data_IF_475176354737
#
_entry.id   IF_475176354737
#
_cell.length_a   1.000
_cell.length_b   1.000
_cell.length_c   1.000
_cell.angle_alpha   90.00
_cell.angle_beta   90.00
_cell.angle_gamma   90.00
#
_symmetry.space_group_name_H-M   'P 1'
#
loop_
_entity.id
_entity.type
_entity.pdbx_description
1 polymer ?
#
# COMPACT_ATOMS: atom_id res chain seq x y z
N UNK A 1 -27.01 7.91 2.57
CA UNK A 1 -26.65 7.56 0.91
C UNK A 1 -25.56 6.76 0.63
N UNK A 2 -25.85 6.01 -0.28
CA UNK A 2 -24.94 5.17 -0.19
C UNK A 2 -23.70 5.19 -1.19
N UNK A 3 -22.41 4.67 -0.53
CA UNK A 3 -21.00 4.73 -1.85
C UNK A 3 -20.98 3.06 -1.86
N UNK A 4 -21.99 2.32 -2.33
CA UNK A 4 -21.86 1.00 -2.77
C UNK A 4 -20.83 1.08 -4.05
N UNK A 5 -19.94 1.20 -4.04
CA UNK A 5 -19.35 0.94 -5.25
C UNK A 5 -18.30 -0.50 -5.48
N UNK A 6 -18.61 -0.95 -5.56
CA UNK A 6 -17.73 -3.00 -5.58
C UNK A 6 -17.92 -2.97 -7.19
N UNK A 7 -17.15 -2.07 -7.63
CA UNK A 7 -16.34 -1.96 -8.85
C UNK A 7 -15.15 -3.20 -9.13
N UNK A 8 -15.89 -4.46 -9.98
CA UNK A 8 -15.02 -5.54 -9.81
C UNK A 8 -14.20 -5.24 -10.86
N UNK A 9 -12.92 -4.99 -10.67
CA UNK A 9 -11.92 -4.83 -11.74
C UNK A 9 -10.50 -6.15 -11.29
N UNK A 10 -10.89 -7.07 -12.64
CA UNK A 10 -10.24 -8.33 -12.88
C UNK A 10 -8.84 -8.73 -13.17
N UNK A 11 -8.12 -9.01 -12.06
CA UNK A 11 -6.41 -9.41 -12.42
C UNK A 11 -5.88 -8.41 -11.32
N UNK A 12 -5.53 -8.87 -10.15
CA UNK A 12 -4.41 -8.41 -9.41
C UNK A 12 -3.44 -8.93 -9.28
N UNK A 13 -2.67 -8.88 -10.64
CA UNK A 13 -1.48 -9.99 -10.63
C UNK A 13 -0.33 -9.03 -9.61
N UNK A 14 -0.60 -9.71 -8.41
CA UNK A 14 1.10 -9.99 -7.63
C UNK A 14 1.45 -9.06 -7.06
N UNK A 15 0.56 -7.75 -6.50
CA UNK A 15 0.76 -6.18 -6.59
C UNK A 15 -0.42 -5.92 -6.00
N UNK A 16 0.27 -5.11 -4.28
CA UNK A 16 -0.81 -4.62 -3.31
C UNK A 16 -1.23 -3.31 -4.21
N UNK A 17 -2.58 -2.86 -4.55
CA UNK A 17 -3.34 -1.92 -5.41
C UNK A 17 -3.57 -0.92 -4.29
N UNK A 18 -3.43 0.41 -4.89
CA UNK A 18 -3.78 1.44 -3.96
C UNK A 18 -4.79 1.35 -2.85
N UNK A 19 -5.96 0.72 -3.54
CA UNK A 19 -6.99 0.94 -2.13
C UNK A 19 -6.47 -0.08 -1.21
N UNK A 20 -6.06 -1.08 -1.61
CA UNK A 20 -5.26 -1.81 -0.29
C UNK A 20 -4.30 -1.36 0.47
N UNK A 21 -3.27 -0.80 -0.28
CA UNK A 21 -2.25 0.22 0.59
C UNK A 21 -2.50 1.21 1.85
N UNK A 22 -3.55 1.95 0.84
CA UNK A 22 -4.21 2.70 1.62
C UNK A 22 -5.45 2.57 2.73
N UNK A 23 -5.77 1.35 2.74
CA UNK A 23 -6.38 0.62 4.03
C UNK A 23 -5.54 -0.10 5.09
N UNK A 24 -4.31 -0.43 4.60
CA UNK A 24 -3.32 -0.56 5.67
C UNK A 24 -2.96 0.07 5.94
N UNK A 25 -3.00 1.57 5.42
CA UNK A 25 -2.01 2.76 5.81
C UNK A 25 -3.41 3.07 7.67
N UNK A 26 -4.74 3.39 6.73
CA UNK A 26 -5.83 3.88 7.61
C UNK A 26 -5.91 2.93 9.25
N UNK A 27 -5.67 1.68 8.39
CA UNK A 27 -5.90 0.42 9.60
C UNK A 27 -4.56 0.83 10.77
N UNK A 28 -3.63 1.04 10.52
CA UNK A 28 -2.08 1.19 10.70
C UNK A 28 -1.82 -0.05 11.16
N UNK A 29 -1.71 -1.19 10.20
CA UNK A 29 -1.35 -2.46 9.78
C UNK A 29 -0.68 -2.31 8.85
N UNK A 30 0.22 -1.59 8.24
CA UNK A 30 1.18 -1.47 7.21
C UNK A 30 2.65 -2.04 7.85
N UNK A 31 2.83 -1.88 9.41
CA UNK A 31 3.73 -2.70 10.08
C UNK A 31 3.45 -3.86 10.59
N UNK A 32 2.49 -4.93 10.39
CA UNK A 32 1.99 -6.20 10.20
C UNK A 32 2.55 -6.78 8.60
N UNK A 33 2.86 -6.15 8.07
CA UNK A 33 2.67 -6.71 6.66
C UNK A 33 4.73 -6.98 6.46
N UNK A 34 5.02 -7.79 5.70
CA UNK A 34 6.63 -8.52 5.77
C UNK A 34 7.37 -7.59 4.85
N UNK A 35 8.95 -7.22 5.25
CA UNK A 35 9.72 -6.51 4.54
C UNK A 35 9.31 -6.92 3.08
N UNK A 36 9.60 -8.10 2.60
CA UNK A 36 9.43 -8.14 0.95
C UNK A 36 8.28 -7.76 0.55
N UNK A 37 6.96 -7.66 1.29
CA UNK A 37 5.82 -7.38 0.82
C UNK A 37 5.50 -6.14 0.51
N UNK A 38 6.43 -5.13 1.74
CA UNK A 38 6.48 -3.36 2.05
C UNK A 38 7.41 -3.31 0.24
N UNK A 39 8.51 -4.16 0.15
CA UNK A 39 9.65 -3.89 -1.41
C UNK A 39 8.73 -3.78 -2.53
N UNK A 40 7.89 -4.55 -2.33
CA UNK A 40 7.35 -4.92 -3.52
C UNK A 40 6.30 -3.32 -4.38
N UNK A 41 5.45 -3.16 -3.03
CA UNK A 41 4.29 -1.82 -2.93
C UNK A 41 5.78 -0.59 -3.33
N UNK A 42 7.15 -0.62 -2.62
CA UNK A 42 8.01 0.54 -2.62
C UNK A 42 8.25 0.40 -4.15
N UNK A 43 8.61 -0.73 -4.96
CA UNK A 43 9.09 -0.93 -6.05
C UNK A 43 7.95 -1.18 -7.26
N UNK A 44 6.75 -1.02 -6.47
CA UNK A 44 5.71 -0.24 -7.81
C UNK A 44 5.33 0.84 -8.11
N UNK A 45 6.04 1.46 -7.10
CA UNK A 45 5.13 3.01 -6.57
C UNK A 45 6.43 4.12 -6.62
N UNK A 46 7.55 3.40 -7.53
CA UNK A 46 9.17 3.99 -7.58
C UNK A 46 10.00 4.52 -6.05
N UNK A 47 9.12 4.25 -4.87
CA UNK A 47 9.71 4.59 -3.73
C UNK A 47 10.82 3.80 -3.31
N UNK A 48 11.66 4.30 -2.50
CA UNK A 48 13.23 4.16 -1.98
C UNK A 48 13.23 3.63 -0.93
N UNK A 49 13.73 2.10 -0.47
CA UNK A 49 13.39 2.01 0.98
C UNK A 49 14.38 0.84 1.33
N UNK A 50 15.33 0.94 2.28
CA UNK A 50 16.23 -0.23 2.72
C UNK A 50 15.51 -1.33 3.86
N UNK A 51 15.21 -0.24 4.88
CA UNK A 51 14.33 -0.92 6.49
C UNK A 51 13.39 -0.89 6.45
N UNK A 52 12.52 -1.48 7.09
CA UNK A 52 11.06 -2.05 7.38
C UNK A 52 10.63 -0.73 8.01
N UNK A 53 10.89 0.30 8.31
CA UNK A 53 10.60 1.34 8.76
C UNK A 53 10.30 2.60 7.81
N UNK A 54 11.80 2.62 7.17
CA UNK A 54 11.89 3.34 5.98
C UNK A 54 10.95 2.89 4.86
N UNK A 55 10.24 1.42 4.70
CA UNK A 55 9.87 1.37 3.60
C UNK A 55 8.24 1.65 4.02
N UNK A 56 7.77 1.59 5.13
CA UNK A 56 6.43 2.02 5.75
C UNK A 56 5.86 3.30 6.01
N UNK A 57 7.60 3.97 6.10
CA UNK A 57 7.51 5.64 6.25
C UNK A 57 7.09 6.41 4.25
N UNK A 58 8.23 5.63 3.83
CA UNK A 58 8.02 5.77 1.80
C UNK A 58 6.54 5.75 1.44
N UNK A 59 5.98 4.87 1.78
CA UNK A 59 4.36 4.49 1.70
C UNK A 59 3.60 5.28 2.31
N UNK A 60 3.86 5.53 3.77
CA UNK A 60 2.71 6.04 4.12
C UNK A 60 2.97 7.83 4.13
N UNK A 61 3.93 8.41 3.41
CA UNK A 61 4.17 9.90 3.19
C UNK A 61 3.51 9.68 1.65
N UNK A 62 3.87 8.55 1.21
CA UNK A 62 3.35 8.88 -0.34
C UNK A 62 1.80 8.53 -1.01
N UNK A 63 1.23 8.30 0.13
CA UNK A 63 -0.41 7.95 0.30
C UNK A 63 -0.71 8.79 1.53
N UNK A 64 -0.02 9.22 2.11
CA UNK A 64 -1.02 10.68 2.99
C UNK A 64 -0.82 11.83 2.55
N UNK A 65 -0.27 12.23 1.96
CA UNK A 65 -0.20 13.55 1.03
C UNK A 65 -0.76 13.76 -0.20
N UNK A 66 -2.14 12.64 -0.81
CA UNK A 66 -2.39 12.71 -1.78
C UNK A 66 -4.02 12.63 -1.23
#
# INVERSE_FOLDING_TARGET
>A
EAEGGAVKKPKVEVSLGEDEVRQYLQSGTLGKLTVPVLKDVCKQYGLRGSKKQELIDAITGHFAKK
#
